data_IF_196976263838
#
_entry.id   IF_196976263838
#
_cell.length_a   1.000
_cell.length_b   1.000
_cell.length_c   1.000
_cell.angle_alpha   90.00
_cell.angle_beta   90.00
_cell.angle_gamma   90.00
#
_symmetry.space_group_name_H-M   'P 1'
#
loop_
_entity.id
_entity.type
_entity.pdbx_description
1 polymer ?
#
# COMPACT_ATOMS: atom_id res chain seq x y z
N UNK A 1 6.71 9.97 6.39
CA UNK A 1 7.41 9.54 7.29
C UNK A 1 7.97 8.56 7.02
N UNK A 2 8.71 7.47 8.03
CA UNK A 2 9.88 6.74 8.11
C UNK A 2 9.81 5.94 8.91
N UNK A 3 9.98 4.41 8.46
CA UNK A 3 10.36 3.09 9.20
C UNK A 3 11.33 3.36 10.33
N UNK A 4 12.55 3.09 9.15
CA UNK A 4 14.11 2.86 9.50
C UNK A 4 14.34 1.56 9.03
N UNK A 5 14.77 0.77 10.16
CA UNK A 5 15.13 -0.26 10.60
C UNK A 5 14.55 -1.41 11.32
N UNK A 6 13.90 -2.61 10.63
CA UNK A 6 13.22 -3.64 11.27
C UNK A 6 11.82 -3.13 11.01
N UNK A 7 11.01 -4.21 11.22
CA UNK A 7 9.57 -4.33 10.61
C UNK A 7 8.65 -3.47 11.86
N UNK A 8 8.36 -2.23 10.64
CA UNK A 8 7.51 -1.07 11.14
C UNK A 8 6.06 -0.94 10.81
N UNK A 9 5.32 -0.62 12.03
CA UNK A 9 3.97 -0.27 11.55
C UNK A 9 3.70 1.30 11.36
N UNK A 10 3.50 1.94 9.53
CA UNK A 10 3.59 2.91 9.44
C UNK A 10 1.63 3.96 9.11
N UNK A 11 1.43 4.28 9.98
CA UNK A 11 0.32 4.91 9.85
C UNK A 11 0.36 6.57 9.58
N UNK A 12 -0.62 6.61 8.39
CA UNK A 12 -0.62 8.23 7.76
C UNK A 12 -1.39 9.48 8.35
N UNK A 13 -2.72 8.60 8.72
CA UNK A 13 -3.75 9.17 8.90
C UNK A 13 -4.21 10.14 7.87
N UNK A 14 -5.17 11.32 7.88
CA UNK A 14 -5.75 11.98 6.89
C UNK A 14 -4.90 12.52 6.94
N UNK A 15 -5.13 13.00 5.21
CA UNK A 15 -3.95 14.21 4.57
C UNK A 15 -3.06 13.30 2.54
N UNK A 16 -2.29 13.78 2.74
CA UNK A 16 -1.43 13.19 1.41
C UNK A 16 0.26 13.18 2.38
N UNK A 17 0.77 11.94 2.38
CA UNK A 17 1.57 11.76 3.24
C UNK A 17 2.63 10.78 2.06
N UNK A 18 4.13 10.88 2.52
CA UNK A 18 4.93 9.96 1.93
C UNK A 18 5.31 9.08 2.65
N UNK A 19 5.24 8.04 2.47
CA UNK A 19 6.00 7.14 3.63
C UNK A 19 6.99 6.20 2.71
N UNK A 20 8.60 6.15 3.80
CA UNK A 20 9.27 4.97 3.24
C UNK A 20 9.56 3.83 4.63
N UNK A 21 9.14 2.57 4.00
CA UNK A 21 9.53 1.75 5.06
C UNK A 21 10.98 1.77 5.61
N UNK A 22 11.91 0.84 5.01
CA UNK A 22 13.21 1.06 5.12
C UNK A 22 13.66 -0.14 5.30
N UNK A 23 14.45 -0.66 5.53
CA UNK A 23 14.88 -2.20 5.87
C UNK A 23 13.94 -3.12 6.80
N UNK A 24 13.52 -4.25 6.60
CA UNK A 24 12.32 -4.79 7.12
C UNK A 24 11.26 -5.11 6.39
N UNK A 25 10.35 -5.87 7.25
CA UNK A 25 9.00 -6.27 6.53
C UNK A 25 7.95 -5.39 7.04
N UNK A 26 7.64 -4.21 6.49
CA UNK A 26 6.61 -3.34 6.63
C UNK A 26 5.47 -3.10 6.53
N UNK A 27 4.75 -2.33 7.42
CA UNK A 27 3.33 -2.66 7.21
C UNK A 27 2.71 -1.17 7.09
N UNK A 28 2.24 -0.87 6.01
CA UNK A 28 1.50 0.68 5.74
C UNK A 28 -0.02 0.71 6.17
N UNK A 29 -0.57 1.31 7.03
CA UNK A 29 -1.80 1.08 7.47
C UNK A 29 -2.31 2.27 6.54
N UNK A 30 -3.90 1.87 6.00
CA UNK A 30 -4.34 3.17 4.98
C UNK A 30 -6.04 3.68 6.00
N UNK A 31 -5.98 4.69 6.11
CA UNK A 31 -7.10 5.30 7.28
C UNK A 31 -8.53 4.44 6.21
N UNK A 32 -9.02 3.97 7.23
CA UNK A 32 -10.41 3.50 7.39
C UNK A 32 -11.84 4.36 7.08
N UNK A 33 -11.73 4.69 6.33
CA UNK A 33 -12.80 6.36 6.72
C UNK A 33 -11.91 7.63 6.52
N UNK A 34 -12.68 8.90 6.73
CA UNK A 34 -11.47 9.95 5.61
C UNK A 34 -11.21 10.49 4.65
N UNK A 35 -10.94 11.55 4.53
CA UNK A 35 -10.01 12.03 3.27
C UNK A 35 -8.42 11.83 3.43
N UNK A 36 -7.67 11.07 2.16
CA UNK A 36 -6.58 10.73 2.20
C UNK A 36 -5.81 9.65 1.52
N UNK A 37 -4.60 10.01 1.20
CA UNK A 37 -3.79 8.68 0.74
C UNK A 37 -2.56 8.48 1.62
N UNK A 38 -1.61 7.42 1.96
CA UNK A 38 -0.22 7.53 1.68
C UNK A 38 0.19 6.94 0.35
N UNK A 39 1.40 7.99 -0.22
CA UNK A 39 2.56 7.38 -1.53
C UNK A 39 3.86 6.69 -0.85
N UNK A 40 3.52 5.41 -1.13
CA UNK A 40 4.61 4.44 -0.62
C UNK A 40 5.64 4.74 -1.52
N UNK A 41 6.30 4.45 -1.41
CA UNK A 41 8.05 5.33 -1.99
C UNK A 41 9.11 4.00 -2.60
N UNK A 42 8.90 3.27 -1.57
CA UNK A 42 9.91 1.85 -1.74
C UNK A 42 9.12 0.65 -1.35
N UNK A 43 8.03 0.16 -1.43
CA UNK A 43 7.33 -0.69 -1.18
C UNK A 43 7.97 -2.32 -2.02
N UNK A 44 8.21 -2.96 -1.29
CA UNK A 44 8.94 -4.40 -1.63
C UNK A 44 8.59 -5.71 -1.15
N UNK A 45 9.01 -6.49 -1.29
CA UNK A 45 8.79 -7.96 -0.83
C UNK A 45 8.88 -8.12 0.59
N UNK A 46 7.61 -8.29 1.34
CA UNK A 46 8.18 -8.73 2.73
C UNK A 46 7.08 -7.59 3.25
N UNK A 47 7.04 -6.39 2.86
CA UNK A 47 5.78 -5.18 3.18
C UNK A 47 4.69 -5.54 2.47
N UNK A 48 3.97 -4.98 3.35
CA UNK A 48 2.20 -5.48 3.41
C UNK A 48 1.81 -4.14 3.45
N UNK A 49 0.40 -3.79 2.66
CA UNK A 49 -0.61 -2.58 3.24
C UNK A 49 -1.88 -3.41 3.84
N UNK A 50 -2.23 -2.73 5.16
CA UNK A 50 -3.40 -2.48 5.96
C UNK A 50 -4.41 -1.68 5.07
N UNK A 51 -5.68 -2.17 4.81
CA UNK A 51 -6.88 -1.96 4.02
C UNK A 51 -8.03 -1.65 4.86
N UNK A 52 -9.27 -1.47 4.52
CA UNK A 52 -9.99 -1.39 4.85
C UNK A 52 -11.23 -3.24 4.81
N UNK A 53 -10.51 -4.09 4.11
CA UNK A 53 -10.88 -4.91 3.23
C UNK A 53 -12.37 -4.90 2.68
N UNK A 54 -12.50 -3.64 1.99
CA UNK A 54 -13.70 -3.38 1.09
C UNK A 54 -14.19 -4.27 -0.57
N UNK A 55 -14.78 -4.78 -0.26
CA UNK A 55 -15.37 -5.33 -1.66
C UNK A 55 -14.74 -4.70 -2.89
N UNK A 56 -14.77 -3.15 -2.89
CA UNK A 56 -14.94 -2.58 -3.81
C UNK A 56 -13.50 -1.87 -3.68
N UNK A 57 -12.62 -2.27 -3.09
CA UNK A 57 -10.81 -1.79 -3.50
C UNK A 57 -10.70 -2.47 -4.70
N UNK A 58 -10.25 -1.68 -5.52
CA UNK A 58 -9.46 -2.27 -6.96
C UNK A 58 -8.13 -1.29 -7.17
N UNK A 59 -7.02 -1.87 -7.55
CA UNK A 59 -5.88 -1.52 -8.44
C UNK A 59 -6.28 -0.90 -9.67
N UNK A 60 -5.43 0.44 -9.39
CA UNK A 60 -5.33 1.27 -10.67
C UNK A 60 -3.86 1.43 -11.16
N UNK A 61 -3.28 1.32 -12.47
CA UNK A 61 -2.54 2.03 -13.11
C UNK A 61 -2.55 3.66 -13.53
N UNK A 62 -1.46 4.49 -12.77
CA UNK A 62 -2.03 5.74 -13.34
C UNK A 62 -0.34 6.38 -13.09
N UNK A 63 0.17 6.64 -14.67
CA UNK A 63 1.22 7.37 -14.37
C UNK A 63 2.55 6.57 -14.03
N UNK A 64 2.46 5.06 -13.89
CA UNK A 64 3.30 4.29 -13.72
C UNK A 64 3.51 3.50 -12.35
N UNK A 65 2.56 4.24 -11.62
CA UNK A 65 2.52 3.84 -10.34
C UNK A 65 0.90 3.18 -10.15
N UNK A 66 0.83 2.79 -8.92
CA UNK A 66 -0.53 1.45 -8.84
C UNK A 66 -1.19 2.58 -7.36
N UNK A 67 -2.65 2.66 -7.82
CA UNK A 67 -3.51 3.39 -7.07
C UNK A 67 -4.71 2.60 -6.70
N UNK A 68 -4.23 2.24 -5.12
CA UNK A 68 -5.43 1.49 -4.15
C UNK A 68 -6.76 2.47 -3.95
N UNK A 69 -7.47 2.31 -4.72
CA UNK A 69 -8.64 2.66 -4.81
C UNK A 69 -9.89 2.05 -4.54
N UNK A 70 -11.34 2.83 -3.08
CA UNK A 70 -12.11 2.56 -2.70
C UNK A 70 -13.41 3.20 -3.56
N UNK A 71 -13.93 2.77 -4.34
CA UNK A 71 -14.99 3.63 -5.31
C UNK A 71 -13.32 4.60 -6.04
N UNK A 72 -14.30 5.76 -5.79
CA UNK A 72 -13.69 7.25 -6.03
C UNK A 72 -12.34 7.78 -5.31
N UNK A 73 -12.26 7.09 -4.14
CA UNK A 73 -11.29 7.40 -2.96
C UNK A 73 -9.84 6.89 -3.28
N UNK A 74 -8.83 7.46 -2.53
CA UNK A 74 -7.88 6.88 -3.00
C UNK A 74 -6.90 6.77 -1.60
N UNK A 75 -6.73 5.65 -1.48
CA UNK A 75 -6.47 5.09 0.16
C UNK A 75 -4.72 4.90 -0.32
N UNK A 76 -4.01 4.07 -0.96
CA UNK A 76 -2.66 4.62 -1.04
C UNK A 76 -2.47 4.43 -2.65
N UNK A 77 -0.99 4.79 -2.44
CA UNK A 77 -0.78 4.90 -4.14
C UNK A 77 1.20 4.43 -3.97
N UNK A 78 1.20 3.06 -4.60
CA UNK A 78 2.46 2.59 -4.66
C UNK A 78 3.48 3.08 -5.49
N UNK A 79 4.23 3.65 -5.20
CA UNK A 79 5.55 4.26 -6.43
C UNK A 79 6.07 3.08 -7.21
N UNK A 80 6.12 3.19 -8.43
CA UNK A 80 6.80 2.57 -9.64
C UNK A 80 6.31 0.91 -9.37
N UNK A 81 5.39 0.21 -8.78
CA UNK A 81 4.88 -1.24 -8.95
C UNK A 81 3.67 -1.04 -10.20
N UNK A 82 3.85 -2.32 -10.62
CA UNK A 82 2.73 -2.64 -11.32
C UNK A 82 1.76 -3.11 -10.60
N UNK A 83 0.36 -3.28 -10.97
CA UNK A 83 -0.58 -3.46 -10.56
C UNK A 83 -1.39 -5.20 -10.44
N UNK A 84 -0.46 -6.11 -11.95
CA UNK A 84 -0.01 -7.76 -11.51
C UNK A 84 0.95 -8.09 -10.40
N UNK A 85 1.36 -7.06 -10.09
CA UNK A 85 2.33 -7.48 -9.11
C UNK A 85 2.10 -7.28 -7.57
N UNK A 86 1.01 -7.13 -7.29
CA UNK A 86 0.30 -6.82 -6.17
C UNK A 86 -0.63 -7.93 -6.11
N UNK A 87 -1.14 -8.49 -5.05
CA UNK A 87 -2.26 -9.42 -4.05
C UNK A 87 -2.75 -8.94 -3.60
N UNK A 88 -4.36 -9.04 -3.50
CA UNK A 88 -5.07 -8.63 -2.49
C UNK A 88 -5.63 -9.37 -1.61
N UNK A 89 -5.29 -9.43 -0.69
CA UNK A 89 -6.26 -10.55 0.49
C UNK A 89 -7.10 -10.08 1.02
N UNK A 90 -8.49 -10.00 0.29
CA UNK A 90 -9.62 -9.56 1.06
C UNK A 90 -10.39 -10.10 2.34
N UNK A 91 -9.76 -11.15 2.57
CA UNK A 91 -9.66 -12.46 4.00
C UNK A 91 -9.20 -11.68 5.39
N UNK A 92 -7.42 -11.75 4.78
CA UNK A 92 -6.43 -11.22 5.80
C UNK A 92 -6.52 -9.21 5.82
N UNK A 93 -7.40 -8.95 4.83
CA UNK A 93 -7.13 -7.21 4.49
C UNK A 93 -5.99 -7.11 4.35
N UNK A 94 -4.97 -7.53 3.51
CA UNK A 94 -3.83 -7.44 3.37
C UNK A 94 -3.61 -7.02 2.14
N UNK A 95 -2.77 -6.39 1.27
CA UNK A 95 -2.09 -6.46 -0.06
C UNK A 95 -0.28 -6.24 -0.06
N UNK A 96 0.12 -7.13 -0.67
CA UNK A 96 1.36 -7.68 -0.71
C UNK A 96 2.22 -7.31 -2.11
N UNK A 97 2.94 -7.92 -2.30
CA UNK A 97 3.73 -7.76 -3.62
C UNK A 97 3.64 -9.35 -3.86
N UNK A 98 2.97 -9.71 -5.27
CA UNK A 98 2.96 -10.72 -5.53
C UNK A 98 4.39 -12.10 -5.58
N UNK A 99 4.07 -13.34 -5.40
CA UNK A 99 4.99 -14.26 -4.67
C UNK A 99 6.17 -14.24 -6.76
N UNK A 100 4.73 -14.26 -7.56
CA UNK A 100 5.65 -14.71 -8.68
C UNK A 100 6.21 -13.55 -9.35
N UNK A 101 6.78 -12.75 -8.81
CA UNK A 101 7.89 -11.40 -9.00
C UNK A 101 9.24 -12.21 -8.95
N UNK A 102 9.70 -13.12 -10.03
CA UNK A 102 10.72 -14.13 -10.12
C UNK A 102 11.96 -13.13 -10.51
N UNK A 103 12.90 -12.67 -9.78
CA UNK A 103 13.79 -11.92 -9.82
C UNK A 103 14.72 -11.95 -11.40
#
# INVERSE_FOLDING_TARGET
MWGYEGDDIIESGEGKDKAYGGEGDDTFVTVNGGKGYVKIMDFEKGDSIEFCGCASTVVEMRGGDAWIMKGDDVKAVVKGVEADNLDIDFTNRVITMNSEVLA
#
